data_IF_432605588878
#
_entry.id   IF_432605588878
#
_cell.length_a   1.000
_cell.length_b   1.000
_cell.length_c   1.000
_cell.angle_alpha   90.00
_cell.angle_beta   90.00
_cell.angle_gamma   90.00
#
_symmetry.space_group_name_H-M   'P 1'
#
loop_
_entity.id
_entity.type
_entity.pdbx_description
1 polymer ?
#
# COMPACT_ATOMS: atom_id res chain seq x y z
N UNK A 1 29.77 -1.89 -9.59
CA UNK A 1 28.33 -2.48 -9.30
C UNK A 1 27.44 -2.08 -9.20
N UNK A 2 26.18 -1.59 -10.06
CA UNK A 2 24.99 -0.75 -10.02
C UNK A 2 24.11 -1.31 -9.18
N UNK A 3 23.28 -0.14 -8.37
CA UNK A 3 22.17 -0.68 -8.11
C UNK A 3 20.97 0.23 -8.63
N UNK A 4 19.67 -0.56 -8.43
CA UNK A 4 18.22 0.01 -9.14
C UNK A 4 17.52 -0.08 -8.12
N UNK A 5 17.24 1.18 -8.12
CA UNK A 5 15.57 1.35 -7.24
C UNK A 5 14.41 1.18 -7.47
N UNK A 6 13.45 0.36 -7.19
CA UNK A 6 12.23 0.38 -7.40
C UNK A 6 11.24 2.07 -6.89
N UNK A 7 10.94 2.35 -7.93
CA UNK A 7 9.84 4.33 -7.58
C UNK A 7 8.92 3.62 -6.86
N UNK A 8 8.59 2.37 -6.80
CA UNK A 8 7.20 2.37 -6.06
C UNK A 8 7.37 2.07 -4.59
N UNK A 9 8.08 0.69 -4.17
CA UNK A 9 8.65 0.12 -3.29
C UNK A 9 10.08 0.70 -2.49
N UNK A 10 10.56 0.79 -3.10
CA UNK A 10 11.81 0.86 -2.72
C UNK A 10 12.79 -0.19 -2.54
N UNK A 11 12.36 -1.05 -2.74
CA UNK A 11 13.44 -2.52 -3.24
C UNK A 11 14.99 -1.90 -3.89
N UNK A 12 15.77 -2.26 -3.60
CA UNK A 12 16.84 -1.61 -4.31
C UNK A 12 17.73 -3.61 -4.48
N UNK A 13 17.83 -3.14 -6.32
CA UNK A 13 18.70 -4.81 -6.99
C UNK A 13 19.87 -4.14 -6.78
N UNK A 14 20.59 -5.12 -6.83
CA UNK A 14 22.50 -4.45 -6.57
C UNK A 14 22.72 -5.33 -7.33
N UNK A 15 23.45 -5.55 -8.53
CA UNK A 15 23.99 -6.51 -9.45
C UNK A 15 24.74 -7.30 -9.20
N UNK A 16 25.98 -6.79 -7.98
CA UNK A 16 26.72 -7.87 -7.15
C UNK A 16 26.04 -8.73 -6.45
N UNK A 17 24.52 -8.82 -6.26
CA UNK A 17 24.16 -9.71 -5.09
C UNK A 17 23.26 -10.51 -5.93
N UNK A 18 22.66 -9.71 -7.05
CA UNK A 18 21.41 -10.83 -8.15
C UNK A 18 20.41 -10.64 -7.30
N UNK A 19 19.68 -12.20 -7.65
CA UNK A 19 18.78 -12.54 -6.68
C UNK A 19 18.79 -14.09 -6.58
N UNK A 20 19.51 -15.12 -6.56
CA UNK A 20 19.86 -16.06 -6.46
C UNK A 20 18.27 -17.24 -6.49
N UNK A 21 17.86 -16.46 -5.46
CA UNK A 21 16.66 -17.27 -5.02
C UNK A 21 15.28 -17.41 -5.96
N UNK A 22 15.41 -16.19 -7.29
CA UNK A 22 14.73 -16.25 -8.14
C UNK A 22 15.61 -16.11 -9.42
N UNK A 23 16.97 -17.13 -9.50
CA UNK A 23 17.35 -17.52 -10.36
C UNK A 23 17.93 -16.28 -11.27
N UNK A 24 18.13 -15.33 -10.89
CA UNK A 24 19.39 -14.13 -10.91
C UNK A 24 20.55 -14.18 -10.64
N UNK A 25 21.68 -14.98 -10.80
CA UNK A 25 22.94 -14.86 -10.27
C UNK A 25 23.74 -13.87 -9.72
N UNK A 26 24.41 -13.75 -9.19
CA UNK A 26 25.28 -12.75 -8.85
C UNK A 26 26.57 -11.94 -9.74
N UNK A 27 25.97 -10.80 -9.99
CA UNK A 27 27.09 -10.13 -11.18
C UNK A 27 25.97 -10.07 -12.16
N UNK A 28 24.64 -9.96 -12.31
CA UNK A 28 23.66 -10.69 -13.30
C UNK A 28 23.46 -8.87 -13.62
N UNK A 29 23.50 -8.15 -14.61
CA UNK A 29 23.57 -6.47 -14.96
C UNK A 29 22.10 -6.46 -15.06
N UNK A 30 21.59 -5.32 -14.84
CA UNK A 30 20.36 -4.47 -15.12
C UNK A 30 19.82 -4.72 -16.28
N UNK A 31 20.83 -4.85 -17.26
CA UNK A 31 20.13 -4.87 -19.02
C UNK A 31 19.61 -6.50 -19.06
N UNK A 32 20.96 -7.87 -18.30
CA UNK A 32 20.71 -9.07 -18.38
C UNK A 32 19.43 -9.46 -17.58
N UNK A 33 18.80 -8.38 -16.42
CA UNK A 33 17.87 -9.39 -16.01
C UNK A 33 16.61 -9.37 -16.99
N UNK A 34 15.73 -10.46 -16.86
CA UNK A 34 14.83 -10.55 -17.48
C UNK A 34 13.03 -9.68 -17.55
N UNK A 35 13.08 -9.53 -18.98
CA UNK A 35 11.83 -8.33 -18.68
C UNK A 35 10.56 -8.74 -18.52
N UNK A 36 10.36 -9.97 -17.99
CA UNK A 36 9.34 -10.38 -17.16
C UNK A 36 9.52 -10.33 -15.86
N UNK A 37 10.53 -10.42 -15.67
CA UNK A 37 10.99 -10.38 -13.99
C UNK A 37 10.11 -9.05 -13.21
N UNK A 38 9.57 -9.21 -11.86
CA UNK A 38 8.88 -8.02 -11.47
C UNK A 38 9.81 -7.84 -9.68
N UNK A 39 9.25 -6.43 -9.34
CA UNK A 39 9.49 -6.73 -7.99
C UNK A 39 9.12 -7.61 -7.11
N UNK A 40 10.29 -8.17 -6.30
CA UNK A 40 9.61 -8.93 -5.81
C UNK A 40 9.18 -8.84 -3.89
N UNK A 41 9.02 -7.54 -3.86
CA UNK A 41 8.30 -6.43 -3.28
C UNK A 41 7.01 -6.24 -3.17
N UNK A 42 6.47 -5.47 -4.70
CA UNK A 42 5.31 -4.91 -5.01
C UNK A 42 5.34 -5.41 -6.11
N UNK A 43 5.34 -6.29 -7.20
CA UNK A 43 5.34 -6.44 -8.62
C UNK A 43 6.07 -5.62 -9.60
N UNK A 44 6.15 -4.47 -9.04
CA UNK A 44 6.61 -3.58 -10.22
C UNK A 44 7.37 -3.98 -11.73
N UNK A 45 6.85 -3.91 -12.33
CA UNK A 45 7.92 -4.09 -13.72
C UNK A 45 9.07 -3.36 -13.44
N UNK A 46 10.50 -4.06 -14.49
CA UNK A 46 11.69 -3.29 -14.78
C UNK A 46 11.53 -1.94 -15.11
N UNK A 47 10.43 -1.35 -15.84
CA UNK A 47 10.22 0.79 -15.69
C UNK A 47 10.44 0.52 -14.86
N UNK A 48 9.82 0.77 -13.95
CA UNK A 48 9.72 1.33 -12.47
C UNK A 48 11.06 1.32 -11.88
N UNK A 49 12.06 0.84 -12.49
CA UNK A 49 13.50 1.43 -11.46
C UNK A 49 14.05 2.63 -12.16
N UNK A 50 14.76 3.09 -11.09
CA UNK A 50 15.57 4.29 -11.32
C UNK A 50 17.02 3.47 -11.18
N UNK A 51 17.64 3.84 -11.90
CA UNK A 51 19.03 3.51 -11.36
C UNK A 51 19.70 4.55 -10.04
N UNK A 52 20.38 4.09 -9.04
CA UNK A 52 20.94 4.60 -7.82
C UNK A 52 21.88 5.99 -8.06
N UNK A 53 21.92 7.03 -8.50
CA UNK A 53 22.18 8.16 -8.27
C UNK A 53 21.69 9.23 -9.73
N UNK A 54 20.68 8.26 -10.37
CA UNK A 54 20.04 9.42 -11.40
C UNK A 54 19.29 9.91 -11.16
N UNK A 55 19.05 10.82 -10.52
CA UNK A 55 17.78 11.71 -10.29
C UNK A 55 16.93 11.32 -11.70
N UNK A 56 15.30 10.96 -10.96
CA UNK A 56 14.45 10.23 -11.73
C UNK A 56 14.39 11.99 -12.51
N UNK A 57 13.98 12.37 -13.72
CA UNK A 57 13.27 13.27 -13.98
C UNK A 57 11.80 12.85 -13.88
N UNK A 58 11.28 13.24 -12.50
CA UNK A 58 10.01 13.16 -12.30
C UNK A 58 9.54 14.27 -12.57
N UNK A 59 9.19 14.29 -14.09
CA UNK A 59 7.87 15.09 -14.51
C UNK A 59 6.89 15.54 -13.26
N UNK A 60 7.69 16.83 -12.20
CA UNK A 60 6.82 17.04 -11.66
C UNK A 60 5.66 17.32 -12.22
N UNK A 61 4.50 17.30 -12.45
CA UNK A 61 3.12 17.69 -12.54
C UNK A 61 2.93 18.00 -10.97
N UNK A 62 3.38 18.94 -10.79
CA UNK A 62 2.52 19.70 -9.19
C UNK A 62 1.28 19.49 -9.69
N UNK A 63 0.55 18.58 -8.98
CA UNK A 63 -0.72 18.77 -8.92
C UNK A 63 -1.56 20.05 -8.59
N UNK A 64 -2.01 21.08 -9.31
CA UNK A 64 -2.30 22.10 -8.99
C UNK A 64 -3.51 21.60 -7.74
N UNK A 65 -3.56 22.36 -6.99
CA UNK A 65 -4.35 21.83 -5.97
C UNK A 65 -6.03 22.65 -6.67
N UNK A 66 -6.82 21.55 -6.98
CA UNK A 66 -8.06 21.67 -7.21
C UNK A 66 -9.07 21.87 -5.78
N UNK A 67 -8.59 23.19 -5.08
CA UNK A 67 -9.68 23.26 -3.81
C UNK A 67 -10.84 24.14 -4.07
N UNK A 68 -11.77 23.72 -4.51
CA UNK A 68 -13.25 23.47 -3.47
C UNK A 68 -13.31 22.97 -2.55
N UNK A 69 -13.02 23.45 -1.04
CA UNK A 69 -13.50 23.51 0.12
C UNK A 69 -14.62 23.22 -0.48
N UNK A 70 -15.77 22.36 -0.10
CA UNK A 70 -17.00 21.69 0.32
C UNK A 70 -17.05 22.41 1.51
N UNK A 71 -17.81 23.27 1.52
CA UNK A 71 -17.89 23.50 3.39
C UNK A 71 -18.77 22.54 4.23
N UNK A 72 -18.97 21.74 3.16
CA UNK A 72 -20.32 20.41 4.09
C UNK A 72 -19.58 19.93 4.47
N UNK A 73 -19.62 19.10 5.42
CA UNK A 73 -19.29 17.77 6.48
C UNK A 73 -19.98 16.64 5.72
N UNK A 74 -18.86 16.03 4.85
CA UNK A 74 -20.02 14.79 4.16
C UNK A 74 -20.42 13.55 5.10
N UNK A 75 -21.40 12.94 5.20
CA UNK A 75 -21.97 12.20 6.10
C UNK A 75 -21.03 11.27 5.72
N UNK A 76 -20.57 10.05 6.59
CA UNK A 76 -19.77 8.72 6.38
C UNK A 76 -20.64 7.91 6.25
N UNK A 77 -20.50 6.78 4.94
CA UNK A 77 -21.53 5.20 4.88
C UNK A 77 -21.18 4.89 6.21
N UNK A 78 -22.16 3.58 6.27
CA UNK A 78 -22.03 2.57 7.45
C UNK A 78 -20.74 1.51 7.29
N UNK A 79 -20.35 1.72 5.86
CA UNK A 79 -18.83 0.58 6.07
C UNK A 79 -17.64 1.74 6.42
N UNK A 80 -18.07 2.87 5.92
CA UNK A 80 -16.33 3.77 6.49
C UNK A 80 -16.82 3.85 8.02
N UNK A 81 -17.88 4.20 8.55
CA UNK A 81 -17.85 3.87 9.94
C UNK A 81 -17.06 3.32 10.54
N UNK A 82 -17.70 1.97 10.06
CA UNK A 82 -17.14 0.51 10.02
C UNK A 82 -15.36 0.63 10.21
N UNK A 83 -14.83 1.30 9.45
CA UNK A 83 -13.38 1.38 9.26
C UNK A 83 -12.72 1.73 10.25
N UNK A 84 -13.66 3.37 10.53
CA UNK A 84 -12.93 4.27 11.50
C UNK A 84 -12.75 3.66 12.57
N UNK A 85 -14.39 2.91 12.94
CA UNK A 85 -14.52 2.58 14.43
C UNK A 85 -13.38 1.16 14.80
N UNK A 86 -12.89 0.30 13.26
CA UNK A 86 -11.93 -0.57 13.83
C UNK A 86 -10.12 0.16 14.01
N UNK A 87 -10.25 1.41 12.81
CA UNK A 87 -8.79 1.66 13.72
C UNK A 87 -8.75 2.77 14.63
N UNK A 88 -9.51 2.96 15.56
CA UNK A 88 -9.93 3.46 16.89
C UNK A 88 -9.96 2.69 18.08
N UNK A 89 -10.20 1.55 17.89
CA UNK A 89 -10.23 0.26 18.58
C UNK A 89 -8.90 -0.06 18.64
N UNK A 90 -8.12 -0.31 17.63
CA UNK A 90 -6.65 -0.82 17.01
C UNK A 90 -5.60 0.98 18.12
N UNK A 91 -6.30 2.14 17.86
CA UNK A 91 -5.64 2.92 18.34
C UNK A 91 -5.75 3.15 19.95
N UNK A 92 -6.75 2.90 20.66
CA UNK A 92 -7.18 2.58 21.88
C UNK A 92 -6.45 1.14 22.55
N UNK A 93 -5.88 -0.03 22.22
CA UNK A 93 -5.36 -1.55 22.29
C UNK A 93 -3.88 -0.56 22.44
N UNK A 94 -3.24 0.43 21.41
CA UNK A 94 -2.30 0.71 21.28
C UNK A 94 -1.54 1.98 22.83
N UNK A 95 -2.82 2.35 23.22
CA UNK A 95 -2.66 3.08 24.15
C UNK A 95 -3.30 2.50 26.06
N UNK A 96 -3.36 1.18 25.93
CA UNK A 96 -3.71 -0.38 26.92
C UNK A 96 -5.00 0.53 27.62
N UNK A 97 -6.40 0.90 26.31
CA UNK A 97 -7.12 1.27 26.89
C UNK A 97 -8.19 -0.01 26.14
N UNK A 98 -8.19 -0.74 26.76
CA UNK A 98 -9.49 -2.36 26.64
C UNK A 98 -10.80 -1.61 27.02
N UNK A 99 -11.51 -1.15 27.61
CA UNK A 99 -12.75 -0.92 27.75
C UNK A 99 -13.10 -0.03 26.26
N UNK A 100 -12.36 0.99 25.83
CA UNK A 100 -12.60 1.54 24.92
C UNK A 100 -12.56 0.96 23.43
N UNK A 101 -11.68 0.26 23.20
CA UNK A 101 -11.03 -0.83 22.11
C UNK A 101 -12.10 -1.51 21.92
N UNK A 102 -12.66 -2.32 23.07
CA UNK A 102 -14.03 -3.12 23.06
C UNK A 102 -15.31 -2.81 22.41
N UNK A 103 -15.27 -0.93 22.53
CA UNK A 103 -16.90 -0.44 22.65
C UNK A 103 -16.23 -0.24 21.10
N UNK A 104 -15.44 0.36 20.52
CA UNK A 104 -14.75 0.77 19.47
C UNK A 104 -15.44 -0.59 18.42
N UNK A 105 -14.79 -1.73 19.10
CA UNK A 105 -15.21 -2.98 18.08
C UNK A 105 -16.65 -3.18 17.64
N UNK A 106 -17.30 -2.93 18.86
CA UNK A 106 -19.09 -3.62 19.21
C UNK A 106 -19.62 -2.36 17.82
N UNK A 107 -19.07 -1.01 17.74
CA UNK A 107 -19.23 0.19 16.96
C UNK A 107 -19.27 -0.59 15.57
N UNK A 108 -18.10 -0.80 15.50
CA UNK A 108 -17.83 -1.28 14.25
C UNK A 108 -18.41 -2.12 13.25
N UNK A 109 -18.71 -3.54 14.43
CA UNK A 109 -19.39 -4.37 14.23
C UNK A 109 -20.61 -4.16 13.72
N UNK A 110 -21.81 -3.58 14.75
CA UNK A 110 -22.94 -2.57 14.01
C UNK A 110 -22.62 -2.08 13.27
N UNK A 111 -22.40 -0.56 12.46
CA UNK A 111 -21.92 -0.57 11.17
C UNK A 111 -21.49 -1.40 9.98
N UNK A 112 -20.82 -2.43 10.40
CA UNK A 112 -20.86 -3.41 9.41
C UNK A 112 -21.81 -4.20 9.15
N UNK A 113 -22.64 -4.34 10.07
CA UNK A 113 -24.22 -5.12 9.56
C UNK A 113 -25.30 -4.32 9.18
N UNK A 114 -25.17 -3.14 9.33
CA UNK A 114 -25.90 -1.97 8.44
C UNK A 114 -25.27 -1.53 7.40
N UNK A 115 -24.41 -2.02 6.42
CA UNK A 115 -23.41 -1.71 5.68
C UNK A 115 -24.43 -2.63 4.27
N UNK A 116 -24.84 -1.95 3.23
CA UNK A 116 -25.06 -2.55 2.04
C UNK A 116 -23.98 -3.29 0.96
N UNK A 117 -23.63 -4.38 0.64
CA UNK A 117 -22.99 -4.63 -0.56
C UNK A 117 -22.88 -3.22 -1.51
N UNK A 118 -21.57 -3.58 -2.36
CA UNK A 118 -21.22 -2.60 -3.40
C UNK A 118 -22.35 -3.14 -4.52
N UNK A 119 -23.04 -2.28 -4.78
CA UNK A 119 -23.76 -2.46 -6.06
C UNK A 119 -22.67 -2.06 -7.79
N UNK A 120 -22.77 -3.32 -8.34
CA UNK A 120 -21.62 -3.51 -9.37
C UNK A 120 -20.10 -3.59 -8.93
N UNK A 121 -20.10 -4.87 -8.36
CA UNK A 121 -18.45 -4.69 -7.24
C UNK A 121 -17.87 -5.65 -8.65
N UNK A 122 -17.22 -4.35 -9.80
CA UNK A 122 -16.39 -4.82 -10.88
C UNK A 122 -14.60 -4.27 -10.69
N UNK A 123 -13.85 -5.14 -11.48
CA UNK A 123 -12.87 -4.95 -10.84
C UNK A 123 -12.10 -3.33 -11.56
N UNK A 124 -12.58 -2.91 -12.31
CA UNK A 124 -12.06 -1.60 -12.78
C UNK A 124 -12.49 -0.36 -11.78
N UNK A 125 -13.79 -0.42 -11.50
CA UNK A 125 -14.18 0.45 -10.53
C UNK A 125 -13.45 0.69 -9.34
N UNK A 126 -12.98 -0.67 -8.76
CA UNK A 126 -12.01 -0.77 -7.23
C UNK A 126 -10.59 -0.21 -7.85
N UNK A 127 -10.09 -0.70 -9.40
CA UNK A 127 -8.80 0.32 -9.18
C UNK A 127 -8.84 1.96 -10.16
N UNK A 128 -9.92 1.93 -10.40
CA UNK A 128 -10.55 3.82 -10.46
C UNK A 128 -10.25 4.31 -9.66
N UNK A 129 -11.05 3.79 -8.38
CA UNK A 129 -11.15 4.84 -6.85
C UNK A 129 -9.76 4.64 -5.86
N UNK A 130 -9.04 3.62 -6.57
CA UNK A 130 -7.51 3.54 -6.48
C UNK A 130 -6.53 4.74 -6.52
N UNK A 131 -7.25 4.69 -7.95
CA UNK A 131 -6.21 5.84 -8.94
C UNK A 131 -6.32 7.25 -8.93
N UNK A 132 -8.00 6.97 -8.63
CA UNK A 132 -7.97 8.80 -7.98
C UNK A 132 -7.44 9.33 -6.38
N UNK A 133 -7.67 8.46 -5.60
CA UNK A 133 -6.44 8.42 -4.74
C UNK A 133 -5.69 8.95 -4.44
N UNK A 134 -4.91 8.11 -5.55
CA UNK A 134 -3.17 8.65 -5.61
C UNK A 134 -2.82 9.80 -6.67
N UNK A 135 -3.95 9.80 -7.72
CA UNK A 135 -3.67 11.27 -8.53
C UNK A 135 -4.21 12.35 -7.98
N UNK A 136 -5.11 12.27 -6.46
CA UNK A 136 -5.80 13.61 -6.52
C UNK A 136 -6.06 13.75 -5.28
N UNK A 137 -6.59 12.71 -4.18
CA UNK A 137 -7.16 12.25 -2.89
C UNK A 137 -5.22 12.73 -2.04
N UNK A 138 -4.22 11.95 -2.25
CA UNK A 138 -3.22 11.87 -1.53
C UNK A 138 -2.38 13.37 -1.96
N UNK A 139 -2.31 13.68 -2.98
CA UNK A 139 -1.83 15.22 -3.44
C UNK A 139 -2.34 16.20 -2.50
N UNK A 140 -3.94 16.34 -2.69
CA UNK A 140 -4.74 17.27 -2.11
C UNK A 140 -4.33 17.07 -0.61
N UNK A 141 -4.48 16.05 0.25
CA UNK A 141 -4.64 15.78 1.66
C UNK A 141 -3.09 16.51 2.04
N UNK A 142 -1.92 15.64 1.20
CA UNK A 142 -0.87 16.23 1.59
C UNK A 142 -0.10 17.58 1.73
N UNK A 143 -0.93 18.40 0.47
CA UNK A 143 -1.36 19.88 0.68
C UNK A 143 -1.67 20.78 2.08
N UNK A 144 -2.84 19.77 1.89
CA UNK A 144 -3.32 20.41 3.15
C UNK A 144 -2.86 20.30 4.83
N UNK A 145 -2.10 19.18 4.96
CA UNK A 145 -1.44 18.89 6.17
C UNK A 145 -0.38 19.58 6.42
N UNK A 146 0.71 19.75 4.80
CA UNK A 146 1.85 20.51 4.78
C UNK A 146 1.84 21.83 5.01
N UNK A 147 0.54 22.65 5.08
CA UNK A 147 0.25 24.31 4.84
C UNK A 147 -0.23 24.08 6.59
N UNK A 148 -0.71 23.16 6.75
CA UNK A 148 -0.69 23.00 8.67
C UNK A 148 0.21 22.69 9.50
N UNK A 149 1.15 22.31 8.73
CA UNK A 149 2.45 21.78 9.06
C UNK A 149 2.40 20.61 10.20
N UNK A 150 1.48 19.94 9.93
CA UNK A 150 0.88 18.56 10.89
C UNK A 150 2.04 17.34 10.41
N UNK A 151 3.00 17.05 10.87
CA UNK A 151 3.62 16.12 10.62
C UNK A 151 3.16 14.77 10.63
N UNK A 152 2.52 14.99 11.97
CA UNK A 152 1.38 13.78 12.17
C UNK A 152 0.34 12.75 10.77
N UNK A 153 -0.28 13.32 10.13
CA UNK A 153 -1.14 14.00 9.01
C UNK A 153 -0.29 13.37 8.14
N UNK A 154 1.23 14.09 7.57
CA UNK A 154 1.85 14.35 6.42
C UNK A 154 2.66 12.16 6.66
N UNK A 155 3.05 11.90 7.86
CA UNK A 155 3.32 10.89 7.79
C UNK A 155 3.22 9.52 7.32
N UNK A 156 1.83 10.10 8.28
CA UNK A 156 0.69 8.81 8.07
C UNK A 156 0.06 8.81 6.41
N UNK A 157 -0.01 10.09 5.87
CA UNK A 157 0.13 9.94 4.39
C UNK A 157 1.37 9.44 3.20
N UNK A 158 2.31 9.31 3.72
CA UNK A 158 4.00 8.75 3.11
C UNK A 158 3.63 7.57 3.33
N UNK A 159 2.69 6.78 4.03
CA UNK A 159 2.77 5.44 4.21
C UNK A 159 1.68 4.87 3.54
N UNK A 160 0.28 5.39 3.59
CA UNK A 160 -0.45 5.36 3.63
C UNK A 160 -0.46 5.03 1.69
N UNK A 161 -0.18 6.32 0.97
CA UNK A 161 -0.18 6.50 -0.28
C UNK A 161 0.97 5.47 -0.74
N UNK A 162 1.83 4.72 -0.04
CA UNK A 162 2.91 3.92 -0.42
C UNK A 162 2.53 2.98 -0.32
N UNK A 163 1.62 2.20 0.22
CA UNK A 163 0.71 0.93 0.42
C UNK A 163 -0.41 1.09 -0.70
N UNK A 164 -1.35 1.95 -0.98
CA UNK A 164 -1.94 2.21 -1.86
C UNK A 164 -0.96 2.03 -2.85
N UNK A 165 -0.24 2.95 -3.52
CA UNK A 165 0.93 2.48 -4.96
C UNK A 165 1.17 1.00 -4.94
N UNK A 166 1.43 0.04 -3.60
CA UNK A 166 1.79 -1.35 -3.84
C UNK A 166 0.38 -2.11 -4.49
N UNK A 167 -0.73 -1.69 -4.02
CA UNK A 167 -2.15 -1.78 -3.65
C UNK A 167 -2.33 -2.11 -4.94
N UNK A 168 -2.30 -1.02 -5.67
CA UNK A 168 -2.75 -1.00 -7.54
C UNK A 168 -1.80 -1.74 -8.02
N UNK A 169 -0.28 -1.71 -7.73
CA UNK A 169 -0.06 -2.24 -8.37
C UNK A 169 0.15 -4.83 -8.30
N UNK A 170 -0.19 -4.44 -7.44
CA UNK A 170 -1.14 -5.96 -7.20
C UNK A 170 -2.25 -6.14 -7.53
N UNK A 171 -3.47 -5.62 -7.40
CA UNK A 171 -4.53 -5.18 -8.07
C UNK A 171 -4.55 -5.42 -10.10
N UNK A 172 -3.66 -4.51 -10.17
CA UNK A 172 -2.99 -4.68 -12.13
C UNK A 172 -2.39 -5.99 -12.34
N UNK A 173 -1.70 -6.99 -11.12
CA UNK A 173 -1.04 -7.73 -11.45
C UNK A 173 -2.26 -9.31 -11.81
N UNK A 174 -3.09 -8.94 -10.61
CA UNK A 174 -4.34 -9.88 -10.54
C UNK A 174 -5.29 -9.89 -11.09
N UNK A 175 -5.61 -8.83 -11.69
CA UNK A 175 -6.33 -8.96 -13.25
C UNK A 175 -5.80 -9.34 -14.35
N UNK A 176 -4.58 -9.47 -14.92
CA UNK A 176 -3.67 -10.33 -15.99
C UNK A 176 -3.46 -11.87 -15.52
N UNK A 177 -3.25 -11.91 -13.91
CA UNK A 177 -2.71 -13.16 -13.77
C UNK A 177 -3.87 -14.08 -12.75
N UNK A 178 -4.82 -13.68 -12.40
CA UNK A 178 -5.92 -14.53 -11.71
C UNK A 178 -5.68 -14.92 -10.57
N UNK A 179 -6.10 -15.95 -10.00
CA UNK A 179 -5.71 -17.32 -9.19
C UNK A 179 -4.28 -17.37 -9.49
N UNK A 180 -3.25 -17.69 -10.24
CA UNK A 180 -2.52 -18.07 -10.58
C UNK A 180 -1.45 -16.86 -9.97
N UNK A 181 -1.33 -15.70 -9.35
CA UNK A 181 -0.96 -15.27 -8.32
C UNK A 181 -0.97 -15.58 -7.01
N UNK A 182 -1.83 -16.58 -6.23
CA UNK A 182 -1.51 -16.84 -5.22
C UNK A 182 -1.61 -18.43 -5.02
N UNK A 183 -1.24 -18.72 -6.31
CA UNK A 183 -0.83 -20.31 -6.31
C UNK A 183 0.87 -20.66 -5.41
N UNK A 184 0.35 -21.24 -4.47
CA UNK A 184 1.64 -21.87 -3.54
C UNK A 184 2.02 -20.75 -2.51
N UNK A 185 1.46 -19.51 -2.89
CA UNK A 185 1.81 -18.43 -1.69
C UNK A 185 0.78 -18.31 -0.79
N UNK A 186 1.32 -17.49 0.34
CA UNK A 186 -0.11 -16.54 1.02
C UNK A 186 0.00 -15.09 0.93
N UNK A 187 -0.66 -14.28 1.42
CA UNK A 187 -1.52 -13.17 1.29
C UNK A 187 -1.04 -12.63 3.10
N UNK A 188 -0.40 -11.57 3.01
CA UNK A 188 0.25 -11.48 4.51
C UNK A 188 -0.35 -9.80 4.36
N UNK A 189 -0.86 -9.46 5.73
CA UNK A 189 -1.18 -7.93 5.62
C UNK A 189 -0.48 -7.09 6.94
N UNK A 190 0.53 -6.27 7.33
CA UNK A 190 0.76 -5.16 8.16
C UNK A 190 -0.24 -5.25 9.12
N UNK A 191 -0.35 -4.93 9.97
CA UNK A 191 -1.23 -4.42 11.01
C UNK A 191 -0.71 -2.99 11.12
N UNK A 192 0.14 -2.63 11.26
CA UNK A 192 0.87 -0.98 11.31
C UNK A 192 0.83 -0.43 10.34
N UNK A 193 1.00 -0.34 8.98
CA UNK A 193 0.98 0.33 7.62
C UNK A 193 -0.22 -0.32 6.66
N UNK A 194 -0.61 -1.84 6.74
CA UNK A 194 -1.12 -1.49 5.52
C UNK A 194 -0.39 -2.35 4.58
N UNK A 195 1.00 -3.00 4.50
CA UNK A 195 1.56 -2.87 3.34
C UNK A 195 1.15 -4.55 3.46
N UNK A 196 1.29 -5.35 1.99
CA UNK A 196 0.64 -6.27 1.26
C UNK A 196 1.69 -6.93 0.98
N UNK A 197 2.05 -8.35 0.97
CA UNK A 197 2.71 -9.33 0.94
C UNK A 197 2.40 -10.51 0.76
N UNK A 198 2.71 -11.11 -0.95
CA UNK A 198 2.31 -12.01 -1.78
C UNK A 198 3.98 -12.68 -1.81
N UNK A 199 3.82 -13.91 -1.33
CA UNK A 199 4.96 -14.76 -0.88
C UNK A 199 4.79 -16.23 -0.25
N UNK A 200 5.79 -16.83 0.19
CA UNK A 200 5.57 -17.44 0.81
C UNK A 200 6.44 -17.15 2.24
N UNK A 201 7.50 -16.30 2.17
CA UNK A 201 8.43 -16.23 3.65
C UNK A 201 7.93 -14.57 3.38
N UNK A 202 7.44 -14.43 4.62
CA UNK A 202 7.56 -12.69 4.93
C UNK A 202 8.85 -12.11 5.22
N UNK A 203 8.70 -10.99 5.20
CA UNK A 203 10.21 -9.94 5.15
C UNK A 203 10.41 -9.51 6.67
N UNK A 204 11.62 -9.70 7.31
CA UNK A 204 11.96 -10.14 8.68
C UNK A 204 11.28 -8.79 9.17
N UNK A 205 11.38 -7.94 8.51
CA UNK A 205 10.89 -6.06 8.69
C UNK A 205 9.92 -5.59 7.83
N UNK A 206 9.05 -5.20 7.75
CA UNK A 206 8.45 -4.60 7.19
C UNK A 206 8.84 -3.50 6.39
N UNK A 207 8.74 -3.21 5.19
CA UNK A 207 9.77 -2.59 4.04
C UNK A 207 8.91 -0.86 4.22
N UNK A 208 7.97 -0.84 4.58
CA UNK A 208 7.15 0.83 4.61
C UNK A 208 7.57 0.95 5.90
N UNK A 209 6.55 0.59 7.17
CA UNK A 209 6.80 1.29 8.17
C UNK A 209 7.85 0.63 9.37
N UNK A 210 8.65 -0.29 8.78
CA UNK A 210 9.68 -0.86 9.41
C UNK A 210 9.44 -1.63 10.95
N UNK A 211 8.51 -2.20 10.99
CA UNK A 211 7.90 -3.11 12.08
C UNK A 211 8.40 -4.46 11.76
N UNK A 212 8.30 -5.21 12.95
CA UNK A 212 9.40 -6.64 12.65
C UNK A 212 8.02 -7.94 12.28
N UNK A 213 8.83 -8.53 11.51
CA UNK A 213 7.93 -9.89 10.64
C UNK A 213 6.09 -9.96 11.33
N UNK A 214 6.49 -10.18 12.83
CA UNK A 214 5.45 -10.36 13.95
C UNK A 214 4.19 -9.40 13.93
N UNK A 215 4.30 -8.38 13.10
CA UNK A 215 2.83 -7.81 13.00
C UNK A 215 2.15 -7.87 11.91
N UNK A 216 2.82 -9.08 10.99
CA UNK A 216 2.26 -9.28 10.14
C UNK A 216 1.43 -10.33 9.97
N UNK A 217 -0.12 -10.40 9.63
CA UNK A 217 -0.99 -10.93 9.71
C UNK A 217 -1.29 -11.98 8.61
N UNK A 218 -1.79 -13.56 8.22
CA UNK A 218 -2.08 -14.00 7.33
C UNK A 218 -3.48 -13.98 6.58
N UNK A 219 -3.91 -13.35 5.65
CA UNK A 219 -5.37 -13.32 5.23
C UNK A 219 -5.56 -14.69 4.54
N UNK A 220 -6.78 -15.17 5.31
CA UNK A 220 -7.42 -16.22 5.16
C UNK A 220 -8.57 -15.76 3.94
N UNK A 221 -8.48 -16.53 2.92
CA UNK A 221 -9.62 -16.06 1.97
C UNK A 221 -11.45 -16.80 3.06
N UNK A 222 -12.06 -15.79 3.31
CA UNK A 222 -13.73 -16.84 3.20
C UNK A 222 -14.31 -16.73 2.48
#
# INVERSE_FOLDING_TARGET
MEKYLCSICGYIYDEAKGIPESGIAPGTLWEDVPKDWVCPLCGATKEEFIKQGESATTTENKPVSVIELSSDMKELSPLEMSALCTNLARGCEKQYKPEEASLFTKLAEYFKKAAAPAKEPEFDNLLELIENDLKEGFPNANAIASSEKDRGAMRALVWSEKVTRILNSILSRYEKEGDALLDNTGVYVCTICGYIYIGDTIPDICPVCKVPNWKFEKIEGR
#
